data_IF_025129038853
#
_entry.id   IF_025129038853
#
_cell.length_a   1.000
_cell.length_b   1.000
_cell.length_c   1.000
_cell.angle_alpha   90.00
_cell.angle_beta   90.00
_cell.angle_gamma   90.00
#
_symmetry.space_group_name_H-M   'P 1'
#
loop_
_entity.id
_entity.type
_entity.pdbx_description
1 polymer ?
#
# COMPACT_ATOMS: atom_id res chain seq x y z
N UNK A 1 13.26 19.20 -0.55
CA UNK A 1 11.61 19.18 -1.51
C UNK A 1 10.72 18.24 -0.55
N UNK A 2 9.73 18.90 0.51
CA UNK A 2 8.82 18.07 0.88
C UNK A 2 7.70 16.94 -0.04
N UNK A 3 7.76 15.73 0.01
CA UNK A 3 7.24 15.57 -0.80
C UNK A 3 5.80 14.20 -0.49
N UNK A 4 5.81 14.44 1.10
CA UNK A 4 5.00 14.15 2.05
C UNK A 4 3.80 14.62 2.42
N UNK A 5 3.00 15.75 1.66
CA UNK A 5 1.63 16.61 2.31
C UNK A 5 0.60 15.94 2.08
N UNK A 6 0.71 14.55 1.52
CA UNK A 6 -0.35 13.79 1.13
C UNK A 6 -0.93 12.36 2.35
N UNK A 7 -2.27 13.02 2.99
CA UNK A 7 -3.19 12.00 4.07
C UNK A 7 -2.62 10.20 3.33
N UNK A 8 -2.08 9.41 4.05
CA UNK A 8 -1.98 8.38 3.65
C UNK A 8 -3.05 7.20 3.29
N UNK A 9 -4.35 7.86 3.61
CA UNK A 9 -5.59 7.63 2.79
C UNK A 9 -5.56 7.71 1.44
N UNK A 10 -5.53 9.02 1.04
CA UNK A 10 -5.49 9.49 -0.50
C UNK A 10 -4.39 8.84 -1.29
N UNK A 11 -3.20 8.52 -0.46
CA UNK A 11 -2.24 7.75 -1.49
C UNK A 11 -3.25 6.14 -1.18
N UNK A 12 -3.56 5.83 -0.83
CA UNK A 12 -4.07 4.51 -0.68
C UNK A 12 -5.38 4.30 -1.40
N UNK A 13 -6.09 5.51 -1.77
CA UNK A 13 -6.93 5.85 -2.85
C UNK A 13 -6.33 5.30 -4.04
N UNK A 14 -5.58 6.13 -4.61
CA UNK A 14 -4.56 6.41 -5.81
C UNK A 14 -4.04 4.79 -6.20
N UNK A 15 -3.72 4.10 -5.43
CA UNK A 15 -3.02 2.71 -5.50
C UNK A 15 -4.31 2.14 -5.94
N UNK A 16 -5.12 2.09 -5.60
CA UNK A 16 -6.52 1.32 -5.44
C UNK A 16 -7.24 1.55 -6.81
N UNK A 17 -6.94 2.78 -6.97
CA UNK A 17 -7.27 3.45 -8.58
C UNK A 17 -6.74 2.18 -9.52
N UNK A 18 -5.44 2.67 -9.44
CA UNK A 18 -4.29 2.42 -10.24
C UNK A 18 -4.51 0.42 -10.51
N UNK A 19 -4.64 -0.07 -9.22
CA UNK A 19 -4.71 -1.79 -9.52
C UNK A 19 -5.91 -2.19 -10.20
N UNK A 20 -6.86 -1.13 -10.19
CA UNK A 20 -8.20 -1.55 -11.18
C UNK A 20 -8.16 -1.09 -12.51
N UNK A 21 -7.26 -0.27 -12.86
CA UNK A 21 -6.99 0.24 -14.00
C UNK A 21 -5.97 -0.63 -14.58
N UNK A 22 -5.14 -1.41 -13.91
CA UNK A 22 -3.92 -2.37 -14.65
C UNK A 22 -5.00 -3.70 -14.61
N UNK A 23 -5.72 -4.04 -13.83
CA UNK A 23 -6.69 -4.94 -14.05
C UNK A 23 -7.86 -5.37 -15.11
N UNK A 24 -7.99 -3.94 -15.23
CA UNK A 24 -8.63 -4.17 -16.65
C UNK A 24 -8.36 -3.75 -17.79
N UNK A 25 -6.78 -3.66 -17.69
CA UNK A 25 -6.13 -3.55 -19.05
C UNK A 25 -5.39 -4.90 -19.01
N UNK A 26 -5.42 -5.56 -17.95
CA UNK A 26 -4.77 -6.76 -18.30
C UNK A 26 -5.99 -8.13 -18.38
N UNK A 27 -6.92 -7.40 -18.15
CA UNK A 27 -8.39 -8.52 -17.90
C UNK A 27 -8.51 -8.25 -19.82
N UNK A 28 -8.44 -7.86 -20.76
CA UNK A 28 -7.78 -7.37 -21.93
C UNK A 28 -6.87 -7.87 -22.76
N UNK A 29 -5.40 -7.73 -22.37
CA UNK A 29 -4.39 -8.12 -22.42
C UNK A 29 -3.36 -8.50 -21.76
N UNK A 30 -3.52 -9.59 -21.18
CA UNK A 30 -2.80 -10.33 -20.02
C UNK A 30 -0.77 -10.37 -20.26
N UNK A 31 -0.49 -10.41 -21.59
CA UNK A 31 0.35 -10.32 -22.32
C UNK A 31 1.44 -9.02 -21.58
N UNK A 32 0.39 -8.36 -21.03
CA UNK A 32 1.02 -6.72 -20.86
C UNK A 32 1.48 -6.73 -19.49
N UNK A 33 1.50 -7.84 -18.59
CA UNK A 33 1.95 -7.81 -17.33
C UNK A 33 3.35 -6.69 -17.66
N UNK A 34 4.21 -7.33 -18.12
CA UNK A 34 5.31 -6.91 -17.77
C UNK A 34 5.96 -5.51 -17.92
N UNK A 35 4.07 -4.60 -18.84
CA UNK A 35 4.82 -3.20 -18.85
C UNK A 35 4.76 -2.85 -17.41
N UNK A 36 3.42 -3.42 -16.48
CA UNK A 36 3.30 -3.24 -15.20
C UNK A 36 4.31 -3.39 -13.88
N UNK A 37 4.50 -4.57 -14.07
CA UNK A 37 5.63 -5.25 -13.15
C UNK A 37 6.27 -4.66 -12.42
N UNK A 38 7.30 -3.65 -12.58
CA UNK A 38 8.22 -2.71 -11.92
C UNK A 38 7.29 -1.27 -11.41
N UNK A 39 6.16 -0.77 -11.82
CA UNK A 39 5.86 0.15 -11.13
C UNK A 39 5.20 -0.13 -9.85
N UNK A 40 4.44 -1.73 -9.90
CA UNK A 40 3.78 -2.38 -9.25
C UNK A 40 4.70 -2.70 -8.23
N UNK A 41 5.90 -3.40 -8.28
CA UNK A 41 7.00 -3.44 -7.10
C UNK A 41 7.19 -2.20 -6.81
N UNK A 42 7.82 -0.83 -7.35
CA UNK A 42 7.89 0.22 -6.62
C UNK A 42 6.60 0.63 -5.50
N UNK A 43 5.40 0.30 -6.05
CA UNK A 43 4.28 0.38 -5.29
C UNK A 43 4.23 -0.32 -4.37
N UNK A 44 4.77 -1.41 -4.11
CA UNK A 44 4.16 -1.99 -2.71
C UNK A 44 5.54 -1.75 -2.10
N UNK A 45 6.73 -1.71 -2.29
CA UNK A 45 7.81 -1.04 -1.73
C UNK A 45 7.69 0.18 -0.91
N UNK A 46 6.76 0.67 -1.64
CA UNK A 46 6.31 2.43 -1.06
C UNK A 46 5.60 2.21 0.01
N UNK A 47 4.58 1.60 0.21
CA UNK A 47 3.56 1.01 0.73
C UNK A 47 4.29 0.03 1.97
N UNK A 48 5.02 -0.73 1.83
CA UNK A 48 5.88 -1.48 2.89
C UNK A 48 6.61 -0.69 3.71
N UNK A 49 7.50 0.81 3.34
CA UNK A 49 8.28 1.26 4.01
C UNK A 49 8.02 2.64 4.10
N UNK A 50 6.11 2.96 3.72
CA UNK A 50 5.30 3.85 4.66
C UNK A 50 4.20 3.09 5.87
N UNK A 51 4.21 2.04 5.98
CA UNK A 51 4.18 1.17 7.12
C UNK A 51 4.96 0.96 7.88
N UNK A 52 6.49 0.52 7.88
CA UNK A 52 7.43 0.36 8.35
C UNK A 52 7.93 1.55 9.27
N UNK A 53 7.93 2.59 8.26
CA UNK A 53 7.81 3.95 9.19
C UNK A 53 6.69 4.70 9.72
N UNK A 54 5.75 4.10 10.15
CA UNK A 54 4.78 4.45 10.82
C UNK A 54 4.76 3.71 12.17
N UNK A 55 5.24 2.07 11.59
CA UNK A 55 5.41 1.53 13.29
C UNK A 55 6.98 2.01 13.86
N UNK A 56 7.63 2.49 13.23
CA UNK A 56 9.16 2.94 13.79
C UNK A 56 8.59 4.26 14.60
N UNK A 57 8.04 5.08 13.86
CA UNK A 57 7.14 6.76 14.86
C UNK A 57 6.62 5.78 15.72
N UNK A 58 5.13 4.94 15.76
CA UNK A 58 3.93 4.70 17.05
C UNK A 58 4.83 4.07 17.68
N UNK A 59 5.60 3.09 17.42
CA UNK A 59 6.75 2.37 19.07
C UNK A 59 7.37 3.30 19.64
N UNK A 60 8.36 4.47 18.72
CA UNK A 60 8.69 5.47 19.66
C UNK A 60 7.98 6.07 20.44
N UNK A 61 6.32 5.53 20.16
CA UNK A 61 5.52 7.05 21.17
C UNK A 61 3.68 6.05 21.86
N UNK A 62 3.73 5.27 20.97
CA UNK A 62 2.21 4.08 22.05
C UNK A 62 1.81 2.78 21.37
N UNK A 63 2.44 1.97 21.99
CA UNK A 63 2.11 0.75 22.02
C UNK A 63 0.56 0.25 21.29
N UNK A 64 0.04 0.73 22.25
CA UNK A 64 -1.55 0.53 21.76
C UNK A 64 -2.61 0.47 20.29
N UNK A 65 -1.72 1.67 19.75
CA UNK A 65 -2.53 1.86 18.91
C UNK A 65 -1.68 1.05 17.34
N UNK A 66 -0.65 0.51 17.16
CA UNK A 66 -0.03 -0.52 16.49
C UNK A 66 -0.92 -1.84 16.66
N UNK A 67 -1.12 -2.36 17.80
CA UNK A 67 -2.05 -3.53 18.02
C UNK A 67 -3.33 -3.75 17.28
N UNK A 68 -4.23 -2.08 17.34
CA UNK A 68 -5.24 -2.01 16.51
C UNK A 68 -5.09 -2.26 14.98
N UNK A 69 -3.70 -1.04 14.65
CA UNK A 69 -3.21 -1.36 13.20
C UNK A 69 -3.12 -2.58 12.46
N UNK A 70 -2.60 -3.49 13.38
CA UNK A 70 -1.83 -5.14 13.24
C UNK A 70 -3.33 -6.06 13.12
N UNK A 71 -4.37 -5.59 13.95
CA UNK A 71 -5.68 -6.19 13.90
C UNK A 71 -6.12 -6.17 12.93
N UNK A 72 -6.58 -4.65 12.20
CA UNK A 72 -7.25 -4.93 11.41
C UNK A 72 -6.65 -5.58 9.86
N UNK A 73 -5.22 -5.05 10.29
CA UNK A 73 -4.49 -5.40 8.80
C UNK A 73 -4.95 -7.32 9.01
N UNK A 74 -4.42 -7.96 9.59
CA UNK A 74 -4.65 -9.64 10.43
C UNK A 74 -6.13 -9.69 9.64
N UNK A 75 -6.91 -9.26 10.38
CA UNK A 75 -8.40 -9.12 9.99
C UNK A 75 -8.95 -9.32 8.45
N UNK A 76 -8.82 -8.25 8.03
CA UNK A 76 -8.60 -7.79 6.74
C UNK A 76 -8.04 -8.49 5.47
N UNK A 77 -6.86 -8.73 5.29
CA UNK A 77 -5.61 -9.03 4.62
C UNK A 77 -5.31 -10.65 4.90
N UNK A 78 -5.13 -10.95 5.97
CA UNK A 78 -4.89 -12.28 6.49
C UNK A 78 -6.01 -13.29 6.70
N UNK A 79 -6.63 -13.52 5.65
CA UNK A 79 -7.87 -14.48 5.65
C UNK A 79 -7.33 -15.77 4.97
N UNK A 80 -6.50 -16.34 5.11
CA UNK A 80 -5.69 -17.56 4.87
C UNK A 80 -4.25 -17.54 5.76
#
# INVERSE_FOLDING_TARGET
MDIFKGNLFSEIVKYKRWGDDIKKTLFKNPDQWDKFQSRFNDVLMEISNNILNLEEKQFSSDETSLYRLKKIFQKRYRKY
#
